data_IF_990506095515
#
_entry.id   IF_990506095515
#
_cell.length_a   1.000
_cell.length_b   1.000
_cell.length_c   1.000
_cell.angle_alpha   90.00
_cell.angle_beta   90.00
_cell.angle_gamma   90.00
#
_symmetry.space_group_name_H-M   'P 1'
#
loop_
_entity.id
_entity.type
_entity.pdbx_description
1 polymer ?
#
# COMPACT_ATOMS: atom_id res chain seq x y z
N UNK A 1 -18.60 3.39 72.50
CA UNK A 1 -17.77 2.77 71.39
C UNK A 1 -18.67 2.01 70.52
N UNK A 2 -19.20 2.36 69.15
CA UNK A 2 -19.53 0.97 68.55
C UNK A 2 -19.27 1.53 66.98
N UNK A 3 -18.69 0.58 66.50
CA UNK A 3 -18.14 -0.37 65.43
C UNK A 3 -19.18 -0.56 64.20
N UNK A 4 -19.26 0.76 63.18
CA UNK A 4 -20.29 -0.03 62.45
C UNK A 4 -19.48 -0.71 61.48
N UNK A 5 -19.59 -1.77 61.10
CA UNK A 5 -18.98 -3.15 60.14
C UNK A 5 -19.76 -2.58 58.25
N UNK A 6 -19.14 -1.88 57.83
CA UNK A 6 -19.30 -1.77 56.20
C UNK A 6 -18.69 -3.14 55.11
N UNK A 7 -20.10 -3.66 54.81
CA UNK A 7 -19.66 -4.52 53.91
C UNK A 7 -19.65 -4.21 52.35
N UNK A 8 -19.28 -4.68 51.65
CA UNK A 8 -18.76 -4.29 50.29
C UNK A 8 -18.98 -5.44 49.44
N UNK A 9 -20.10 -5.53 48.69
CA UNK A 9 -21.28 -6.13 47.81
C UNK A 9 -19.81 -6.16 46.96
N UNK A 10 -19.59 -7.40 45.62
CA UNK A 10 -19.03 -7.41 44.76
C UNK A 10 -20.10 -7.20 43.43
N UNK A 11 -19.84 -6.03 42.84
CA UNK A 11 -20.97 -5.98 41.34
C UNK A 11 -20.44 -6.96 40.26
N UNK A 12 -20.14 -8.05 40.33
CA UNK A 12 -19.95 -9.04 39.11
C UNK A 12 -20.52 -8.19 37.74
N UNK A 13 -19.87 -7.91 36.84
CA UNK A 13 -19.88 -7.40 35.45
C UNK A 13 -20.41 -8.82 34.31
N UNK A 14 -21.33 -8.92 33.89
CA UNK A 14 -21.54 -9.88 33.12
C UNK A 14 -20.91 -9.54 31.61
N UNK A 15 -19.89 -10.76 31.53
CA UNK A 15 -19.26 -10.61 29.90
C UNK A 15 -20.14 -11.16 29.07
N UNK A 16 -20.72 -10.29 28.11
CA UNK A 16 -21.10 -10.12 27.17
C UNK A 16 -20.06 -10.81 26.08
N UNK A 17 -20.19 -12.37 25.91
CA UNK A 17 -19.53 -12.80 24.99
C UNK A 17 -20.00 -12.55 23.17
N UNK A 18 -19.19 -12.11 22.67
CA UNK A 18 -19.20 -11.79 20.97
C UNK A 18 -19.84 -13.11 20.64
N UNK A 19 -21.34 -12.68 19.97
CA UNK A 19 -22.39 -13.73 19.26
C UNK A 19 -21.96 -13.64 18.02
N UNK A 20 -20.38 -12.92 17.07
CA UNK A 20 -20.62 -12.56 15.78
C UNK A 20 -20.04 -13.72 15.60
N UNK A 21 -19.13 -14.61 16.12
CA UNK A 21 -18.28 -15.86 15.47
C UNK A 21 -18.96 -16.74 15.84
N UNK A 22 -20.34 -16.84 16.43
CA UNK A 22 -21.00 -18.39 16.19
C UNK A 22 -22.03 -18.01 14.95
N UNK A 23 -22.05 -17.04 14.62
CA UNK A 23 -22.98 -16.42 12.81
C UNK A 23 -22.53 -17.02 11.43
N UNK A 24 -20.96 -17.16 12.01
CA UNK A 24 -20.29 -17.47 10.67
C UNK A 24 -20.50 -18.58 10.76
N UNK A 25 -20.59 -19.66 11.19
CA UNK A 25 -20.04 -21.05 10.99
C UNK A 25 -21.62 -21.59 10.25
N UNK A 26 -22.52 -20.58 10.00
CA UNK A 26 -24.33 -21.46 9.48
C UNK A 26 -23.87 -21.19 8.11
N UNK A 27 -22.94 -20.66 7.61
CA UNK A 27 -22.88 -20.29 5.98
C UNK A 27 -22.17 -21.52 5.35
N UNK A 28 -21.85 -22.55 5.41
CA UNK A 28 -20.95 -23.58 5.33
C UNK A 28 -21.89 -24.93 4.67
N UNK A 29 -22.78 -24.81 4.83
CA UNK A 29 -24.03 -25.92 4.55
C UNK A 29 -24.80 -24.94 3.31
N UNK A 30 -23.98 -25.30 1.99
CA UNK A 30 -24.72 -25.70 0.66
C UNK A 30 -24.68 -26.43 0.13
N UNK A 31 -25.42 -27.26 0.19
CA UNK A 31 -25.53 -28.99 -0.48
C UNK A 31 -25.53 -28.51 -2.07
N UNK A 32 -24.25 -29.02 -2.75
CA UNK A 32 -24.43 -28.94 -4.13
C UNK A 32 -25.45 -30.23 -4.88
N UNK A 33 -26.64 -29.53 -5.27
CA UNK A 33 -27.35 -30.56 -6.37
C UNK A 33 -26.07 -30.91 -7.43
N UNK A 34 -26.37 -32.30 -7.58
CA UNK A 34 -25.27 -32.93 -8.87
C UNK A 34 -26.42 -32.98 -9.86
N UNK A 35 -26.07 -31.78 -10.26
CA UNK A 35 -27.45 -31.59 -11.87
C UNK A 35 -27.17 -32.83 -12.63
N UNK A 36 -27.95 -33.67 -12.86
CA UNK A 36 -28.37 -34.92 -13.86
C UNK A 36 -28.63 -34.50 -15.15
N UNK A 37 -27.16 -34.66 -15.47
CA UNK A 37 -27.31 -34.36 -17.19
C UNK A 37 -27.93 -35.30 -18.11
N UNK A 38 -29.10 -34.82 -19.21
CA UNK A 38 -29.20 -35.58 -20.06
C UNK A 38 -28.39 -36.08 -20.97
N UNK A 39 -27.98 -37.46 -20.87
CA UNK A 39 -27.54 -38.06 -22.02
C UNK A 39 -27.99 -37.88 -23.46
N UNK A 40 -26.92 -37.50 -24.02
CA UNK A 40 -27.41 -37.07 -25.37
C UNK A 40 -27.04 -38.71 -26.26
N UNK A 41 -28.31 -38.90 -27.40
CA UNK A 41 -27.68 -40.39 -27.91
C UNK A 41 -26.60 -40.26 -29.25
N UNK A 42 -26.49 -41.17 -29.64
CA UNK A 42 -24.85 -40.85 -30.53
C UNK A 42 -25.32 -41.05 -31.98
N UNK A 43 -24.44 -40.39 -32.92
CA UNK A 43 -24.83 -40.39 -34.45
C UNK A 43 -25.08 -41.31 -35.14
N UNK A 44 -26.10 -41.47 -35.94
CA UNK A 44 -26.24 -42.69 -36.63
C UNK A 44 -26.12 -41.24 -37.82
N UNK A 45 -25.01 -42.19 -38.82
CA UNK A 45 -24.33 -42.79 -40.13
C UNK A 45 -25.39 -42.34 -41.29
N UNK A 46 -25.48 -41.59 -42.31
CA UNK A 46 -26.15 -41.77 -43.71
C UNK A 46 -26.67 -40.15 -44.04
N UNK A 47 -25.74 -39.99 -44.81
CA UNK A 47 -26.04 -39.92 -46.66
C UNK A 47 -26.62 -38.95 -47.30
N UNK A 48 -26.03 -37.81 -48.39
CA UNK A 48 -25.98 -37.36 -49.62
C UNK A 48 -27.35 -37.23 -49.82
N UNK A 49 -28.05 -35.48 -49.76
CA UNK A 49 -28.29 -34.74 -50.95
C UNK A 49 -28.17 -33.43 -51.03
N UNK A 50 -27.83 -32.58 -51.89
CA UNK A 50 -27.76 -31.47 -52.10
C UNK A 50 -28.76 -30.43 -52.27
N UNK A 51 -27.94 -28.76 -51.98
CA UNK A 51 -28.96 -27.49 -52.45
C UNK A 51 -29.93 -27.21 -51.54
N UNK A 52 -29.28 -26.08 -50.72
CA UNK A 52 -29.86 -25.30 -50.71
C UNK A 52 -29.00 -24.14 -49.56
N UNK A 53 -27.87 -24.31 -48.69
CA UNK A 53 -27.13 -24.05 -47.63
C UNK A 53 -26.45 -22.44 -48.60
N UNK A 54 -26.43 -22.21 -49.67
CA UNK A 54 -25.69 -20.93 -49.96
C UNK A 54 -26.45 -19.56 -49.33
N UNK A 55 -27.89 -19.64 -49.50
CA UNK A 55 -28.80 -18.55 -48.73
C UNK A 55 -28.19 -18.04 -47.36
N UNK A 56 -27.80 -19.38 -46.61
CA UNK A 56 -27.72 -18.96 -45.20
C UNK A 56 -26.23 -18.54 -45.04
N UNK A 57 -25.13 -18.79 -46.00
CA UNK A 57 -24.21 -18.53 -45.27
C UNK A 57 -23.99 -16.88 -46.28
N UNK A 58 -24.55 -16.73 -47.09
CA UNK A 58 -24.32 -15.29 -47.87
C UNK A 58 -24.73 -14.46 -47.04
N UNK A 59 -26.18 -14.65 -46.13
CA UNK A 59 -26.51 -14.37 -45.48
C UNK A 59 -25.92 -13.40 -44.43
N UNK A 60 -25.30 -14.31 -43.32
CA UNK A 60 -24.05 -14.60 -42.30
C UNK A 60 -23.13 -13.36 -42.53
N UNK A 61 -22.35 -13.37 -43.63
CA UNK A 61 -21.61 -12.94 -44.60
C UNK A 61 -21.92 -11.04 -44.29
N UNK A 62 -23.36 -11.12 -45.02
CA UNK A 62 -23.90 -10.06 -44.82
C UNK A 62 -24.19 -9.25 -43.72
N UNK A 63 -24.64 -10.06 -42.72
CA UNK A 63 -24.90 -9.44 -41.34
C UNK A 63 -23.85 -9.06 -40.35
N UNK A 64 -22.67 -10.22 -40.80
CA UNK A 64 -20.85 -9.98 -40.15
C UNK A 64 -20.50 -8.21 -40.59
N UNK A 65 -20.83 -8.41 -42.11
CA UNK A 65 -20.43 -7.05 -42.67
C UNK A 65 -20.99 -5.75 -42.08
N UNK A 66 -21.97 -5.78 -41.97
CA UNK A 66 -22.83 -4.82 -41.28
C UNK A 66 -22.85 -4.51 -39.84
N UNK A 67 -22.41 -5.94 -39.25
CA UNK A 67 -21.69 -5.32 -37.54
C UNK A 67 -20.40 -5.08 -37.84
N UNK A 68 -19.46 -5.32 -38.77
CA UNK A 68 -18.36 -4.77 -38.43
C UNK A 68 -18.37 -3.19 -39.49
N UNK A 69 -19.64 -2.50 -39.91
CA UNK A 69 -19.72 -1.02 -40.41
C UNK A 69 -20.44 -0.73 -38.85
N UNK A 70 -21.10 -1.25 -38.60
CA UNK A 70 -21.70 -0.69 -37.02
C UNK A 70 -20.58 -0.36 -36.34
N UNK A 71 -19.63 -1.12 -35.48
CA UNK A 71 -18.67 -1.10 -34.83
C UNK A 71 -17.93 0.06 -35.51
N UNK A 72 -17.49 0.14 -36.75
CA UNK A 72 -16.63 1.04 -37.58
C UNK A 72 -17.26 2.82 -37.31
N UNK A 73 -18.49 2.97 -37.47
CA UNK A 73 -19.08 3.78 -37.37
C UNK A 73 -19.49 4.53 -35.65
N UNK A 74 -19.52 3.08 -34.60
CA UNK A 74 -19.57 3.47 -33.40
C UNK A 74 -17.82 3.99 -32.87
N UNK A 75 -16.66 3.47 -33.65
CA UNK A 75 -15.38 4.21 -33.16
C UNK A 75 -15.76 5.72 -33.90
N UNK A 76 -15.82 5.53 -35.02
CA UNK A 76 -16.19 7.10 -36.05
C UNK A 76 -16.69 8.12 -35.00
N UNK A 77 -17.81 7.62 -34.15
CA UNK A 77 -18.68 8.43 -33.67
C UNK A 77 -17.91 8.78 -32.01
N UNK A 78 -17.11 7.48 -31.54
CA UNK A 78 -16.46 8.00 -30.66
C UNK A 78 -15.04 9.10 -30.93
N UNK A 79 -14.68 9.02 -31.82
CA UNK A 79 -13.52 9.62 -32.40
C UNK A 79 -13.94 11.07 -32.52
N UNK A 80 -15.43 11.53 -32.92
CA UNK A 80 -16.43 12.86 -33.59
C UNK A 80 -16.64 13.40 -32.23
N UNK A 81 -16.95 12.26 -31.02
CA UNK A 81 -16.97 12.66 -29.82
C UNK A 81 -16.01 13.29 -29.23
N UNK A 82 -14.82 12.70 -28.92
CA UNK A 82 -13.53 13.17 -28.71
C UNK A 82 -12.85 14.44 -29.06
N UNK A 83 -13.45 14.70 -30.05
CA UNK A 83 -12.93 16.21 -30.78
C UNK A 83 -13.21 15.88 -32.50
N UNK A 84 -14.31 17.61 -32.19
CA UNK A 84 -14.58 18.37 -33.45
C UNK A 84 -13.27 19.17 -33.84
N UNK A 85 -12.05 19.05 -34.64
CA UNK A 85 -11.60 19.83 -35.86
C UNK A 85 -11.04 19.11 -36.69
N UNK A 86 -10.86 19.49 -37.71
CA UNK A 86 -10.54 18.98 -38.71
C UNK A 86 -8.82 18.73 -39.69
N UNK A 87 -8.17 18.21 -40.42
CA UNK A 87 -6.33 18.08 -40.30
C UNK A 87 -6.03 19.03 -40.85
N UNK A 88 -5.07 19.67 -41.03
CA UNK A 88 -3.90 20.26 -41.51
C UNK A 88 -2.71 19.67 -41.31
N UNK A 89 -2.25 18.47 -42.34
CA UNK A 89 -0.93 18.68 -42.26
C UNK A 89 0.22 19.50 -41.53
N UNK A 90 0.80 19.26 -40.75
CA UNK A 90 2.25 19.14 -40.73
C UNK A 90 2.52 19.20 -39.71
N UNK A 91 4.46 17.92 -39.65
CA UNK A 91 5.36 18.50 -38.73
C UNK A 91 5.37 18.49 -37.10
N UNK A 92 5.51 17.20 -36.33
CA UNK A 92 6.42 17.34 -35.54
C UNK A 92 6.46 18.68 -34.56
N UNK A 93 5.30 18.31 -33.09
CA UNK A 93 5.64 18.83 -32.11
C UNK A 93 4.59 17.77 -31.02
N UNK A 94 5.29 17.42 -30.30
CA UNK A 94 4.25 16.54 -29.05
C UNK A 94 4.27 17.45 -28.00
N UNK A 95 2.78 17.80 -28.02
CA UNK A 95 1.96 18.86 -27.44
C UNK A 95 1.10 17.95 -26.52
N UNK A 96 1.71 17.65 -25.23
CA UNK A 96 0.56 16.55 -24.73
C UNK A 96 -0.81 17.24 -24.37
N UNK A 97 -2.04 16.90 -24.90
CA UNK A 97 -3.24 16.51 -24.48
C UNK A 97 -3.72 15.80 -23.42
N UNK A 98 -3.34 15.97 -22.06
CA UNK A 98 -4.22 15.87 -20.86
C UNK A 98 -3.74 14.42 -20.85
N UNK A 99 -3.00 13.75 -20.48
CA UNK A 99 -3.21 12.69 -19.51
C UNK A 99 -3.72 13.21 -18.00
N UNK A 100 -5.00 13.88 -17.69
CA UNK A 100 -5.89 14.04 -16.35
C UNK A 100 -5.13 12.98 -15.62
N UNK A 101 -3.90 13.93 -14.67
CA UNK A 101 -3.38 13.27 -14.15
C UNK A 101 -4.59 12.44 -13.02
N UNK A 102 -4.29 11.20 -12.93
CA UNK A 102 -5.27 10.26 -11.71
C UNK A 102 -4.48 10.94 -11.03
N UNK A 103 -4.93 11.95 -9.65
CA UNK A 103 -5.06 12.14 -8.65
C UNK A 103 -5.02 10.92 -8.16
N UNK A 104 -4.57 10.05 -7.47
CA UNK A 104 -4.84 8.92 -6.52
C UNK A 104 -5.80 9.81 -5.29
N UNK A 105 -6.60 9.67 -5.25
CA UNK A 105 -7.43 10.58 -4.21
C UNK A 105 -6.63 9.66 -2.70
N UNK A 106 -6.20 10.51 -2.20
CA UNK A 106 -6.09 10.37 -0.57
C UNK A 106 -6.34 9.77 0.55
N UNK A 107 -6.51 9.09 1.38
CA UNK A 107 -7.28 9.07 2.56
C UNK A 107 -7.69 10.14 3.13
N UNK A 108 -6.55 11.10 3.67
CA UNK A 108 -6.72 11.87 4.35
C UNK A 108 -7.87 13.04 3.33
N UNK A 109 -8.47 13.12 2.36
CA UNK A 109 -9.31 13.89 1.65
C UNK A 109 -10.32 13.43 2.00
N UNK A 110 -10.68 12.45 2.38
CA UNK A 110 -12.48 12.07 2.98
C UNK A 110 -12.17 11.81 4.30
N UNK A 111 -11.67 12.41 5.58
CA UNK A 111 -11.59 12.45 6.51
C UNK A 111 -12.70 14.04 7.38
N UNK A 112 -13.74 13.71 7.22
CA UNK A 112 -14.61 15.12 7.96
C UNK A 112 -14.14 15.86 8.96
N UNK A 113 -13.74 17.26 8.18
CA UNK A 113 -13.07 18.15 9.14
C UNK A 113 -11.76 18.32 9.10
N UNK A 114 -11.09 17.72 8.19
CA UNK A 114 -9.59 17.55 7.92
C UNK A 114 -9.65 18.99 6.81
N UNK A 115 -9.02 20.16 6.74
CA UNK A 115 -8.96 20.80 5.62
C UNK A 115 -7.49 20.82 4.92
N UNK A 116 -8.01 20.53 3.53
CA UNK A 116 -7.08 19.67 2.43
C UNK A 116 -5.69 20.58 2.46
N UNK A 117 -5.34 21.63 3.65
CA UNK A 117 -4.55 22.42 3.77
C UNK A 117 -2.91 21.43 3.96
N UNK A 118 -2.34 20.76 2.96
CA UNK A 118 -1.34 20.41 3.35
C UNK A 118 -0.13 19.84 4.52
N UNK A 119 -0.53 20.93 5.62
CA UNK A 119 0.82 21.26 6.55
C UNK A 119 -0.58 20.05 8.06
N UNK A 120 -1.20 19.75 7.85
CA UNK A 120 -2.41 18.47 8.44
C UNK A 120 -2.27 17.05 8.58
N UNK A 121 -1.79 16.59 6.85
CA UNK A 121 -1.48 15.57 6.68
C UNK A 121 -0.74 14.59 7.37
N UNK A 122 0.56 15.29 8.37
CA UNK A 122 1.23 14.43 9.06
C UNK A 122 0.92 14.44 10.46
N UNK A 123 -0.32 15.02 10.90
CA UNK A 123 -1.20 14.75 12.43
C UNK A 123 -1.91 13.62 11.94
N UNK A 124 -2.80 13.50 10.91
CA UNK A 124 -3.53 11.75 10.63
C UNK A 124 -3.26 10.96 11.75
N UNK A 125 -4.00 10.85 12.50
CA UNK A 125 -4.34 9.53 13.21
C UNK A 125 -4.63 8.77 12.51
N UNK A 126 -4.01 7.04 13.33
CA UNK A 126 -4.32 5.76 12.75
C UNK A 126 -6.11 5.54 12.16
N UNK A 127 -6.84 6.27 13.41
CA UNK A 127 -8.08 5.92 13.50
C UNK A 127 -8.84 6.63 12.45
N UNK A 128 -8.24 8.34 12.11
CA UNK A 128 -8.77 8.96 11.05
C UNK A 128 -8.42 8.35 9.77
N UNK A 129 -7.06 7.84 9.66
CA UNK A 129 -6.92 7.08 8.24
C UNK A 129 -7.73 6.18 7.83
N UNK A 130 -7.81 5.31 9.07
CA UNK A 130 -8.27 4.00 8.44
C UNK A 130 -9.97 4.60 7.59
N UNK A 131 -10.85 5.74 8.78
CA UNK A 131 -12.14 6.51 8.46
C UNK A 131 -12.10 6.40 7.10
N UNK A 132 -11.39 7.63 6.65
CA UNK A 132 -10.90 8.02 5.36
C UNK A 132 -10.63 7.23 4.26
N UNK A 133 -9.82 6.41 4.88
CA UNK A 133 -9.43 5.37 3.61
C UNK A 133 -10.79 4.22 3.38
N UNK A 134 -11.58 3.97 4.60
CA UNK A 134 -13.04 3.11 4.06
C UNK A 134 -13.56 4.41 3.52
N UNK A 135 -13.85 4.90 3.64
CA UNK A 135 -14.52 6.68 2.76
C UNK A 135 -14.44 6.44 1.30
N UNK A 136 -12.76 6.11 1.30
CA UNK A 136 -12.31 6.77 -0.26
C UNK A 136 -12.68 5.50 -1.01
N UNK A 137 -12.95 4.18 -0.37
CA UNK A 137 -13.37 3.11 -1.26
C UNK A 137 -14.50 2.60 -1.60
N UNK A 138 -15.34 3.23 -0.96
CA UNK A 138 -16.92 2.96 -1.01
C UNK A 138 -16.92 3.09 -2.59
N UNK A 139 -16.93 4.16 -3.29
CA UNK A 139 -17.71 4.07 -4.73
C UNK A 139 -16.89 2.97 -5.80
N UNK A 140 -16.11 2.08 -5.09
CA UNK A 140 -14.91 1.16 -5.92
C UNK A 140 -16.53 -0.32 -5.97
N UNK A 141 -15.81 -0.90 -7.04
CA UNK A 141 -16.77 -2.33 -7.49
C UNK A 141 -16.64 -3.18 -6.22
N UNK A 142 -17.18 -4.27 -5.96
CA UNK A 142 -16.74 -5.28 -5.54
C UNK A 142 -15.41 -6.32 -5.15
N UNK A 143 -14.79 -6.14 -6.47
CA UNK A 143 -13.78 -7.04 -6.55
C UNK A 143 -12.40 -6.19 -6.14
N UNK A 144 -12.58 -5.27 -6.48
CA UNK A 144 -11.09 -3.83 -6.41
C UNK A 144 -11.55 -3.77 -4.54
N UNK A 145 -12.41 -3.78 -3.84
CA UNK A 145 -13.05 -3.08 -2.79
C UNK A 145 -12.18 -4.42 -1.89
N UNK A 146 -12.28 -5.84 -2.09
CA UNK A 146 -11.91 -6.63 -1.34
C UNK A 146 -10.39 -6.46 -1.31
N UNK A 147 -9.64 -6.18 -2.56
CA UNK A 147 -8.63 -5.96 -3.10
C UNK A 147 -7.75 -4.95 -1.84
N UNK A 148 -8.66 -4.14 -1.68
CA UNK A 148 -7.69 -2.72 -1.04
C UNK A 148 -8.17 -2.77 0.14
N UNK A 149 -9.20 -3.81 0.87
CA UNK A 149 -9.74 -4.10 1.92
C UNK A 149 -8.37 -4.81 2.73
N UNK A 150 -7.77 -5.86 1.90
CA UNK A 150 -6.45 -6.81 2.30
C UNK A 150 -5.18 -5.82 2.43
N UNK A 151 -5.73 -4.65 1.42
CA UNK A 151 -4.10 -3.76 1.52
C UNK A 151 -4.49 -2.56 3.29
N UNK A 152 -5.90 -2.46 3.25
CA UNK A 152 -6.09 -2.24 4.69
C UNK A 152 -5.54 -2.47 5.48
N UNK A 153 -5.69 -4.13 5.84
CA UNK A 153 -5.59 -4.95 6.74
C UNK A 153 -3.71 -5.10 6.86
N UNK A 154 -3.28 -5.52 5.49
CA UNK A 154 -1.84 -5.17 5.66
C UNK A 154 -1.08 -3.92 6.14
N UNK A 155 -1.36 -3.01 6.12
CA UNK A 155 -1.54 -1.38 6.73
C UNK A 155 -1.81 -1.13 8.21
N UNK A 156 -2.78 -2.14 8.91
CA UNK A 156 -3.19 -2.38 10.21
C UNK A 156 -1.96 -2.99 10.80
N UNK A 157 -2.13 -3.89 10.65
CA UNK A 157 -0.86 -4.96 10.54
C UNK A 157 0.57 -4.57 10.91
N UNK A 158 1.02 -3.58 10.19
CA UNK A 158 2.21 -2.87 10.39
C UNK A 158 2.36 -1.80 10.89
N UNK A 159 1.05 -1.36 11.22
CA UNK A 159 1.17 -0.49 12.54
C UNK A 159 1.22 -0.54 14.26
N UNK A 160 0.97 -2.16 14.15
CA UNK A 160 1.53 -2.71 15.37
C UNK A 160 2.77 -2.88 15.85
N UNK A 161 3.70 -2.97 14.52
CA UNK A 161 5.16 -3.11 14.64
C UNK A 161 5.63 -1.78 14.23
N UNK A 162 5.41 -0.79 14.01
CA UNK A 162 6.04 0.01 13.24
C UNK A 162 5.66 1.09 13.21
N UNK A 163 6.30 2.42 13.34
CA UNK A 163 5.60 3.86 13.76
C UNK A 163 4.46 4.21 12.95
N UNK A 164 3.99 5.03 13.30
CA UNK A 164 2.40 5.69 12.59
C UNK A 164 3.44 5.89 11.11
N UNK A 165 4.22 7.13 11.37
CA UNK A 165 4.91 7.67 10.71
C UNK A 165 5.05 7.02 9.14
N UNK A 166 6.01 6.15 9.70
CA UNK A 166 6.79 5.11 9.01
C UNK A 166 5.60 4.32 7.90
N UNK A 167 4.47 4.14 8.53
CA UNK A 167 3.11 2.83 8.25
C UNK A 167 2.29 3.64 6.78
N UNK A 168 2.14 5.18 7.39
CA UNK A 168 1.69 6.17 6.31
C UNK A 168 2.72 6.71 5.02
N UNK A 169 3.98 6.70 5.49
CA UNK A 169 5.03 6.75 4.44
C UNK A 169 5.18 5.56 3.55
N UNK A 170 4.90 4.11 3.69
CA UNK A 170 4.88 3.36 2.80
C UNK A 170 3.41 3.00 2.27
N UNK A 171 2.35 3.78 2.59
CA UNK A 171 0.84 3.64 1.62
C UNK A 171 1.37 5.04 0.99
N UNK A 172 1.82 5.98 1.19
CA UNK A 172 2.14 7.13 0.03
C UNK A 172 2.84 6.77 -0.84
N UNK A 173 4.10 5.70 -0.62
CA UNK A 173 5.08 5.13 -1.73
C UNK A 173 3.93 4.09 -2.55
N UNK A 174 3.50 2.97 -1.84
CA UNK A 174 2.43 2.38 -2.87
C UNK A 174 1.38 2.76 -3.13
N UNK A 175 0.73 3.91 -3.10
CA UNK A 175 -0.20 5.59 -4.04
C UNK A 175 0.63 5.63 -4.97
N UNK A 176 1.60 6.39 -4.71
CA UNK A 176 2.96 6.78 -5.91
C UNK A 176 3.06 5.43 -7.07
N UNK A 177 2.97 4.20 -6.19
CA UNK A 177 3.57 3.55 -7.90
C UNK A 177 2.67 2.97 -8.54
N UNK A 178 1.48 3.06 -7.96
CA UNK A 178 0.21 2.87 -8.53
C UNK A 178 0.14 4.15 -9.35
N UNK A 179 0.04 5.37 -9.11
CA UNK A 179 0.11 6.73 -9.97
C UNK A 179 0.61 6.22 -10.90
N UNK A 180 1.95 6.16 -11.11
CA UNK A 180 2.95 5.91 -12.07
C UNK A 180 2.56 4.57 -12.40
N UNK A 181 1.62 3.92 -12.75
CA UNK A 181 1.43 2.36 -12.90
C UNK A 181 2.58 1.43 -13.19
N UNK A 182 3.32 1.26 -12.13
CA UNK A 182 4.37 0.79 -11.52
C UNK A 182 4.12 -0.60 -11.10
N UNK A 183 2.33 -0.57 -10.14
CA UNK A 183 1.89 -1.64 -9.52
C UNK A 183 0.47 -1.26 -9.80
N UNK A 184 -0.10 -2.07 -9.29
CA UNK A 184 -1.74 -2.21 -9.51
C UNK A 184 -2.02 -2.20 -7.89
N UNK A 185 -3.21 -1.93 -7.65
CA UNK A 185 -3.81 -2.71 -6.37
C UNK A 185 -4.09 -3.96 -6.47
N UNK A 186 -4.16 -5.04 -7.56
CA UNK A 186 -4.36 -6.07 -7.11
C UNK A 186 -3.38 -6.95 -7.01
N UNK A 187 -1.95 -6.29 -6.85
CA UNK A 187 -0.84 -6.90 -6.79
C UNK A 187 -0.15 -6.89 -5.43
N UNK A 188 -1.35 -7.90 -4.85
CA UNK A 188 -0.99 -7.46 -3.18
C UNK A 188 -0.05 -8.28 -2.57
N UNK A 189 0.89 -9.59 -3.62
CA UNK A 189 2.13 -10.00 -2.95
C UNK A 189 3.20 -9.06 -3.28
N UNK A 190 3.80 -8.47 -4.40
CA UNK A 190 4.08 -7.18 -4.56
C UNK A 190 4.27 -6.27 -3.89
N UNK A 191 3.25 -5.87 -2.96
CA UNK A 191 2.83 -5.12 -2.08
C UNK A 191 3.72 -5.28 -1.02
N UNK A 192 3.20 -6.94 -0.44
CA UNK A 192 3.68 -7.20 0.91
C UNK A 192 5.24 -7.70 0.60
N UNK A 193 6.36 -8.17 -0.47
CA UNK A 193 7.37 -8.18 -0.30
C UNK A 193 7.62 -6.45 -0.35
N UNK A 194 7.37 -5.22 -1.02
CA UNK A 194 7.35 -4.25 -0.83
C UNK A 194 7.67 -3.93 0.57
N UNK A 195 6.62 -4.25 1.44
CA UNK A 195 6.76 -3.96 2.83
C UNK A 195 7.47 -4.37 3.65
N UNK A 196 8.45 -5.79 3.27
CA UNK A 196 9.41 -6.29 4.37
C UNK A 196 10.80 -5.53 3.50
N UNK A 197 11.19 -5.02 2.45
CA UNK A 197 11.92 -4.24 2.23
C UNK A 197 11.99 -2.91 2.93
N UNK A 198 10.69 -2.56 2.69
CA UNK A 198 10.55 -0.75 2.80
C UNK A 198 10.96 -0.56 4.83
N UNK A 199 10.33 -1.24 5.66
CA UNK A 199 10.57 -0.63 6.89
C UNK A 199 11.84 -0.75 7.32
N UNK A 200 12.45 -0.14 8.27
CA UNK A 200 14.05 -0.04 8.48
C UNK A 200 13.73 -0.09 10.48
N UNK A 201 14.89 -1.05 10.63
CA UNK A 201 14.86 -0.86 12.53
C UNK A 201 14.34 0.29 12.67
N UNK A 202 15.05 1.50 12.22
CA UNK A 202 14.40 2.79 12.95
C UNK A 202 12.91 3.31 13.42
N UNK A 203 12.27 2.47 12.14
CA UNK A 203 10.90 2.71 12.15
C UNK A 203 10.13 1.72 13.22
N UNK A 204 10.49 0.87 13.88
CA UNK A 204 10.21 0.35 15.11
C UNK A 204 9.17 1.31 15.92
N UNK A 205 8.00 0.79 16.49
CA UNK A 205 7.34 1.78 17.65
C UNK A 205 8.23 1.51 18.70
N UNK A 206 8.78 2.80 19.15
CA UNK A 206 9.23 2.62 20.50
C UNK A 206 8.19 2.24 21.48
N UNK A 207 8.12 1.28 21.91
CA UNK A 207 7.04 1.10 23.14
C UNK A 207 8.18 1.50 24.46
N UNK A 208 9.04 2.66 24.81
CA UNK A 208 9.15 3.18 25.52
C UNK A 208 8.15 4.35 26.35
N UNK A 209 7.51 3.57 27.40
CA UNK A 209 6.59 4.34 28.51
C UNK A 209 7.36 5.37 28.83
N UNK A 210 6.81 6.44 28.46
CA UNK A 210 7.30 7.89 29.55
C UNK A 210 8.55 8.16 30.50
N UNK A 211 9.62 8.18 29.98
CA UNK A 211 10.23 9.62 30.70
C UNK A 211 10.28 10.56 29.45
N UNK A 212 9.79 11.56 30.86
CA UNK A 212 9.62 13.34 29.74
C UNK A 212 10.72 13.46 29.20
N UNK A 213 10.33 14.11 27.88
CA UNK A 213 10.81 15.43 27.26
C UNK A 213 12.28 15.84 26.86
N UNK A 214 12.77 15.88 25.91
CA UNK A 214 13.30 16.80 25.72
C UNK A 214 13.38 16.75 23.95
N UNK A 215 12.78 17.78 23.69
CA UNK A 215 12.45 18.59 22.25
C UNK A 215 13.98 18.32 21.53
N UNK A 216 14.13 17.76 20.38
CA UNK A 216 15.08 18.33 18.76
C UNK A 216 14.54 18.09 18.23
N UNK A 217 13.46 18.68 17.75
CA UNK A 217 13.64 19.09 15.88
C UNK A 217 14.80 19.71 15.54
N UNK A 218 15.49 18.72 14.66
CA UNK A 218 16.17 19.33 13.43
C UNK A 218 16.53 18.55 12.69
N UNK A 219 15.41 18.43 11.26
CA UNK A 219 15.32 18.47 9.83
C UNK A 219 16.42 19.58 9.52
N UNK A 220 17.06 18.96 8.49
CA UNK A 220 18.02 19.69 7.48
C UNK A 220 17.56 18.18 6.45
N UNK A 221 17.13 18.80 4.99
CA UNK A 221 18.05 19.14 3.77
C UNK A 221 19.18 18.73 3.99
N UNK A 222 19.59 17.92 3.27
CA UNK A 222 21.37 17.76 2.71
C UNK A 222 21.91 16.51 2.06
N UNK A 223 21.55 16.85 1.07
CA UNK A 223 22.53 16.61 -0.30
C UNK A 223 22.67 14.64 -0.08
N UNK A 224 22.74 13.87 -1.14
CA UNK A 224 23.30 13.07 -2.17
C UNK A 224 24.80 12.93 -1.40
N UNK A 225 25.28 12.65 -1.18
CA UNK A 225 26.50 11.60 -0.83
C UNK A 225 26.62 11.62 0.70
N UNK A 226 26.17 10.74 1.81
CA UNK A 226 26.51 10.40 2.85
C UNK A 226 27.53 9.27 3.01
N UNK A 227 28.76 9.73 2.78
CA UNK A 227 29.99 8.82 3.04
C UNK A 227 29.55 7.28 3.99
N UNK A 228 29.25 5.74 3.87
CA UNK A 228 29.25 4.83 5.00
C UNK A 228 30.46 5.09 5.72
N UNK A 229 30.38 5.80 6.82
CA UNK A 229 31.60 5.22 7.67
C UNK A 229 31.21 4.20 8.21
N UNK A 230 32.10 3.36 9.03
CA UNK A 230 32.80 1.84 9.76
C UNK A 230 31.74 2.14 10.41
N UNK A 231 30.99 1.15 10.12
CA UNK A 231 29.65 0.62 11.62
C UNK A 231 30.19 -0.08 12.46
N UNK A 232 31.31 -1.03 11.78
CA UNK A 232 31.51 -2.33 12.99
C UNK A 232 32.41 -1.37 13.98
N UNK A 233 33.41 -0.41 13.58
CA UNK A 233 34.07 0.44 14.42
C UNK A 233 33.39 1.19 15.20
N UNK A 234 32.63 1.89 14.56
CA UNK A 234 31.91 2.85 15.57
C UNK A 234 31.49 2.20 16.89
N UNK A 235 30.75 1.14 16.80
CA UNK A 235 30.27 0.47 18.09
C UNK A 235 31.37 -0.73 18.43
N UNK A 236 32.34 -0.70 17.66
CA UNK A 236 33.18 -2.18 19.21
C UNK A 236 34.37 -1.73 18.80
N UNK A 237 34.84 -0.50 18.25
CA UNK A 237 36.15 -0.24 18.28
C UNK A 237 37.41 -1.12 17.12
N UNK A 238 36.56 -2.15 16.77
CA UNK A 238 37.06 -2.95 15.55
C UNK A 238 36.53 -2.67 14.44
N UNK A 239 37.20 -3.31 13.68
CA UNK A 239 36.81 -3.69 12.08
C UNK A 239 37.86 -4.25 11.49
N UNK A 240 37.36 -4.79 10.31
CA UNK A 240 38.02 -5.74 9.08
C UNK A 240 38.64 -4.27 8.10
N UNK A 241 38.68 -3.55 8.15
CA UNK A 241 38.91 -2.39 7.22
C UNK A 241 40.26 -2.21 7.96
N UNK A 242 41.27 -1.97 6.80
CA UNK A 242 42.60 -1.76 7.08
C UNK A 242 43.17 -0.31 7.34
N UNK A 243 43.54 -0.44 8.83
CA UNK A 243 44.21 1.25 9.29
C UNK A 243 45.20 1.99 8.22
N UNK A 244 45.92 1.03 7.45
CA UNK A 244 47.09 1.78 6.69
C UNK A 244 46.32 2.37 5.22
N UNK A 245 44.87 2.12 5.22
CA UNK A 245 44.62 2.81 4.11
C UNK A 245 44.22 4.36 4.32
N UNK A 246 44.29 5.28 3.16
CA UNK A 246 44.01 6.85 3.56
C UNK A 246 42.74 7.43 3.67
N UNK A 247 41.82 6.14 3.59
CA UNK A 247 40.13 6.24 3.62
C UNK A 247 40.31 5.99 4.92
N UNK A 248 41.35 5.16 5.86
CA UNK A 248 40.78 4.75 7.15
C UNK A 248 40.42 5.89 8.32
N UNK A 249 40.65 7.31 8.22
CA UNK A 249 40.61 8.09 9.36
C UNK A 249 38.99 8.77 8.60
N UNK A 250 38.45 8.95 7.21
CA UNK A 250 38.01 9.41 6.97
C UNK A 250 36.47 8.22 6.85
N UNK A 251 36.83 7.13 7.05
CA UNK A 251 35.60 6.47 7.57
C UNK A 251 35.51 5.59 8.93
N UNK A 252 36.65 6.23 9.68
CA UNK A 252 36.50 5.82 11.16
C UNK A 252 36.13 6.67 12.23
N UNK A 253 35.26 7.70 11.84
CA UNK A 253 34.69 8.84 12.86
C UNK A 253 33.95 8.61 13.58
N UNK A 254 33.60 9.15 15.17
CA UNK A 254 33.15 8.75 15.66
C UNK A 254 31.66 9.42 15.41
N UNK A 255 30.51 8.50 15.45
CA UNK A 255 29.53 8.87 15.30
C UNK A 255 28.51 10.47 16.18
N UNK A 256 29.03 10.48 17.74
CA UNK A 256 28.52 11.33 18.58
C UNK A 256 28.93 12.18 18.67
N UNK A 257 30.71 12.33 18.55
CA UNK A 257 31.17 14.01 18.41
C UNK A 257 32.04 14.14 17.00
N UNK A 258 31.66 13.17 16.04
CA UNK A 258 31.90 14.16 14.85
C UNK A 258 33.28 14.12 14.25
N UNK A 259 33.90 14.62 15.32
CA UNK A 259 35.38 15.09 15.05
C UNK A 259 36.86 14.21 14.44
N UNK A 260 37.27 14.36 13.47
CA UNK A 260 38.57 13.82 12.88
C UNK A 260 39.80 14.10 13.70
N UNK A 261 40.16 15.00 14.73
CA UNK A 261 40.87 15.40 15.25
C UNK A 261 41.25 13.74 16.60
N UNK A 262 40.46 13.41 17.12
CA UNK A 262 40.66 12.37 17.93
C UNK A 262 39.55 10.63 17.21
N UNK A 263 40.64 10.11 17.14
CA UNK A 263 40.06 8.88 16.55
C UNK A 263 39.25 7.42 17.55
N UNK A 264 38.26 7.18 18.15
CA UNK A 264 37.71 6.84 18.82
C UNK A 264 36.03 6.32 18.93
N UNK A 265 36.28 4.82 19.00
CA UNK A 265 34.77 4.58 18.77
C UNK A 265 33.50 5.46 19.45
N UNK A 266 32.65 5.17 19.41
CA UNK A 266 31.21 5.66 20.08
C UNK A 266 30.84 5.21 21.51
N UNK A 267 31.24 3.70 21.92
CA UNK A 267 31.22 3.59 23.52
C UNK A 267 32.32 4.58 24.04
N UNK A 268 33.37 4.69 23.91
CA UNK A 268 34.57 5.50 24.18
C UNK A 268 34.39 7.09 24.07
N UNK A 269 33.58 7.72 23.76
CA UNK A 269 33.50 9.14 23.22
C UNK A 269 33.27 10.28 24.37
N UNK A 270 33.52 10.97 24.87
CA UNK A 270 33.72 11.71 26.11
C UNK A 270 32.49 12.48 25.64
N UNK A 271 31.97 12.85 25.03
CA UNK A 271 30.38 13.88 24.65
C UNK A 271 29.28 12.74 25.13
N UNK A 272 29.68 11.57 24.79
CA UNK A 272 27.93 10.42 24.98
C UNK A 272 27.32 10.49 26.30
N UNK A 273 26.48 11.41 26.37
CA UNK A 273 25.32 11.58 27.45
C UNK A 273 24.54 10.15 28.36
N UNK A 274 24.55 9.17 27.98
CA UNK A 274 24.41 8.13 28.42
C UNK A 274 25.35 6.84 28.47
N UNK A 275 25.38 6.26 30.25
CA UNK A 275 26.07 4.75 29.96
C UNK A 275 26.35 3.69 29.17
N UNK A 276 27.01 3.21 29.31
CA UNK A 276 26.80 1.31 28.35
C UNK A 276 26.13 1.08 29.02
N UNK A 277 24.58 0.34 28.48
CA UNK A 277 24.15 -0.96 29.41
C UNK A 277 25.20 -1.94 29.69
N UNK A 278 25.38 -2.05 30.92
CA UNK A 278 25.96 -3.47 31.43
C UNK A 278 26.01 -4.64 31.19
N UNK A 279 26.87 -5.03 30.23
CA UNK A 279 26.88 -6.65 29.87
C UNK A 279 26.93 -7.54 31.29
#
# INVERSE_FOLDING_TARGET
MSKKSRSTAKQEIPRERSTLFEQLAQLEDFDIEEANYPTLPPPTTSRTTPLTKCSSLAQELELAKLQKEKLQLELELLRLKQGTTPPDDTATKNKGKDAKKRTIECPQDFVPGMSSSSADSNSLDMAGFIAGYIAMIKPYDAEAKETMYALLELISSKAIRYSWSSVRGFYCYIARQVEQRRLEWSQLEEIRNSSTTFFKHSDLRSTTTKSNASRQTTSTNGDKTAEKGCQAWNYKGACVCDSSSDSYATMHVCRVCKSTEHVHPMLNCPKRRMPIPGQ
#
